data_IF_912164698172
#
_entry.id   IF_912164698172
#
_cell.length_a   1.000
_cell.length_b   1.000
_cell.length_c   1.000
_cell.angle_alpha   90.00
_cell.angle_beta   90.00
_cell.angle_gamma   90.00
#
_symmetry.space_group_name_H-M   'P 1'
#
loop_
_entity.id
_entity.type
_entity.pdbx_description
1 polymer ?
#
# COMPACT_ATOMS: atom_id res chain seq x y z
N UNK A 1 18.07 -7.83 -11.01
CA UNK A 1 19.78 -7.36 -10.72
C UNK A 1 20.18 -5.98 -10.75
N UNK A 2 19.92 -4.96 -11.24
CA UNK A 2 19.80 -3.52 -11.25
C UNK A 2 19.70 -3.46 -9.84
N UNK A 3 18.18 -3.19 -9.32
CA UNK A 3 17.65 -2.98 -8.46
C UNK A 3 17.96 -3.83 -7.09
N UNK A 4 18.64 -4.82 -7.13
CA UNK A 4 19.63 -5.83 -6.22
C UNK A 4 20.55 -5.08 -6.27
N UNK A 5 21.34 -4.64 -6.57
CA UNK A 5 22.56 -3.97 -6.87
C UNK A 5 22.73 -2.38 -5.73
N UNK A 6 21.36 -1.77 -6.06
CA UNK A 6 21.00 -0.52 -5.73
C UNK A 6 20.84 -0.74 -4.25
N UNK A 7 19.64 -1.62 -3.95
CA UNK A 7 19.51 -1.59 -2.56
C UNK A 7 20.65 -2.49 -1.68
N UNK A 8 21.60 -3.22 -2.65
CA UNK A 8 22.95 -3.73 -1.74
C UNK A 8 23.53 -2.49 -1.48
N UNK A 9 24.21 -1.84 -2.06
CA UNK A 9 25.38 -0.68 -2.24
C UNK A 9 25.02 0.61 -1.99
N UNK A 10 24.17 0.85 -2.51
CA UNK A 10 22.97 2.98 -2.30
C UNK A 10 22.44 2.70 -1.50
N UNK A 11 21.37 2.07 -1.00
CA UNK A 11 20.51 2.32 -0.12
C UNK A 11 20.61 2.46 1.30
N UNK A 12 21.73 1.40 1.68
CA UNK A 12 22.32 0.94 2.79
C UNK A 12 23.26 2.55 3.09
N UNK A 13 23.88 3.10 2.57
CA UNK A 13 24.78 4.43 2.54
C UNK A 13 23.44 5.97 3.11
N UNK A 14 21.96 5.53 2.71
CA UNK A 14 21.32 6.81 2.52
C UNK A 14 20.58 6.34 4.13
N UNK A 15 21.07 7.32 5.09
CA UNK A 15 20.90 7.61 6.55
C UNK A 15 20.09 8.72 6.45
N UNK A 16 20.21 9.66 5.80
CA UNK A 16 20.29 10.90 5.83
C UNK A 16 19.37 10.96 4.75
N UNK A 17 18.17 12.17 4.57
CA UNK A 17 17.35 12.27 3.65
C UNK A 17 18.41 12.35 2.45
N UNK A 18 18.21 11.72 1.26
CA UNK A 18 19.15 11.11 0.33
C UNK A 18 18.03 11.15 -0.98
N UNK A 19 18.77 11.78 -2.22
CA UNK A 19 18.21 11.66 -3.47
C UNK A 19 18.82 10.95 -4.65
N UNK A 20 18.54 9.57 -4.81
CA UNK A 20 19.14 8.74 -5.97
C UNK A 20 18.27 9.33 -7.29
N UNK A 21 19.33 10.09 -8.19
CA UNK A 21 18.26 10.51 -9.34
C UNK A 21 18.58 9.45 -10.79
N UNK A 22 18.60 10.06 -11.61
CA UNK A 22 18.63 9.33 -13.08
C UNK A 22 18.69 8.30 -13.69
N UNK A 23 17.66 7.12 -12.68
CA UNK A 23 17.41 5.89 -13.02
C UNK A 23 17.61 5.31 -14.49
N UNK A 24 17.80 4.62 -15.12
CA UNK A 24 18.01 3.88 -16.21
C UNK A 24 16.43 3.65 -16.74
N UNK A 25 16.25 3.90 -18.24
CA UNK A 25 15.01 3.86 -19.09
C UNK A 25 13.99 2.31 -18.60
N UNK A 26 14.95 1.35 -18.90
CA UNK A 26 14.60 0.26 -18.88
C UNK A 26 13.96 -0.54 -16.82
N UNK A 27 13.96 0.43 -16.21
CA UNK A 27 13.15 0.10 -14.77
C UNK A 27 12.24 1.28 -14.59
N UNK A 28 12.35 2.17 -15.77
CA UNK A 28 11.09 3.04 -15.51
C UNK A 28 10.37 3.09 -16.98
N UNK A 29 9.47 2.14 -17.27
CA UNK A 29 8.41 2.47 -17.98
C UNK A 29 7.62 3.67 -18.35
N UNK A 30 7.14 4.34 -17.04
CA UNK A 30 6.39 5.58 -17.48
C UNK A 30 6.85 6.98 -16.94
N UNK A 31 8.82 6.64 -16.82
CA UNK A 31 9.47 7.69 -16.31
C UNK A 31 9.98 8.30 -17.74
N UNK A 32 9.69 9.94 -18.09
CA UNK A 32 9.74 10.42 -19.23
C UNK A 32 11.90 10.15 -19.45
N UNK A 33 12.47 9.93 -20.58
CA UNK A 33 14.01 10.00 -20.72
C UNK A 33 14.61 11.33 -20.50
N UNK A 34 15.57 11.37 -20.19
CA UNK A 34 16.33 12.19 -19.39
C UNK A 34 16.83 13.22 -20.69
N UNK A 35 16.80 14.34 -20.49
CA UNK A 35 16.70 15.32 -21.88
C UNK A 35 18.42 15.44 -22.26
N UNK A 36 19.41 15.17 -21.92
CA UNK A 36 20.73 15.33 -21.52
C UNK A 36 21.49 14.01 -21.47
N UNK A 37 21.30 12.87 -21.13
CA UNK A 37 21.63 11.74 -20.86
C UNK A 37 21.37 10.52 -21.40
N UNK A 38 21.60 9.77 -22.95
CA UNK A 38 20.65 8.66 -23.43
C UNK A 38 20.63 7.29 -22.23
N UNK A 39 19.48 6.91 -22.64
CA UNK A 39 19.00 5.38 -21.51
C UNK A 39 19.05 5.53 -19.77
N UNK A 40 19.00 7.44 -19.42
CA UNK A 40 18.63 7.14 -18.30
C UNK A 40 17.35 8.02 -18.64
N UNK A 41 16.47 7.98 -17.39
CA UNK A 41 15.09 8.86 -16.77
C UNK A 41 15.34 10.28 -16.16
N UNK A 42 14.52 10.78 -16.43
CA UNK A 42 14.22 11.90 -15.53
C UNK A 42 13.03 11.54 -14.07
N UNK A 43 14.31 10.48 -13.13
CA UNK A 43 13.43 9.94 -12.36
C UNK A 43 14.20 10.12 -11.00
N UNK A 44 13.74 10.75 -9.59
CA UNK A 44 14.20 10.60 -8.72
C UNK A 44 13.58 9.64 -7.65
N UNK A 45 13.92 9.49 -6.48
CA UNK A 45 13.53 8.69 -5.12
C UNK A 45 14.27 9.12 -4.03
N UNK A 46 13.56 9.21 -3.18
CA UNK A 46 13.67 9.59 -1.81
C UNK A 46 14.10 8.40 -0.69
N UNK A 47 15.38 8.39 -0.08
CA UNK A 47 15.65 7.72 0.50
C UNK A 47 15.43 7.98 2.15
N UNK A 48 15.30 7.60 3.30
CA UNK A 48 15.73 8.13 4.50
C UNK A 48 15.67 6.89 5.74
N UNK A 49 16.88 7.08 6.55
CA UNK A 49 17.16 5.78 6.94
C UNK A 49 17.30 4.32 6.30
N UNK A 50 18.14 4.36 5.69
CA UNK A 50 17.96 3.39 4.51
C UNK A 50 16.70 2.97 3.68
N UNK A 51 15.64 3.19 3.78
CA UNK A 51 14.45 3.08 3.17
C UNK A 51 13.78 3.80 2.08
N UNK A 52 13.35 4.00 1.11
CA UNK A 52 12.68 4.48 -0.08
C UNK A 52 11.14 5.43 0.61
N UNK A 53 11.13 6.43 0.64
CA UNK A 53 9.90 7.09 1.09
C UNK A 53 9.28 8.04 0.10
N UNK A 54 10.19 7.93 -1.01
CA UNK A 54 9.33 8.85 -2.35
C UNK A 54 9.95 8.91 -3.35
N UNK A 55 8.69 8.00 -4.31
CA UNK A 55 9.38 8.15 -5.98
C UNK A 55 8.92 9.09 -6.73
N UNK A 56 9.48 10.02 -7.66
CA UNK A 56 8.83 10.83 -8.42
C UNK A 56 9.57 10.83 -9.80
N UNK A 57 8.70 11.41 -11.21
CA UNK A 57 9.66 11.20 -12.21
C UNK A 57 8.58 12.13 -12.88
N UNK A 58 9.38 12.95 -14.09
CA UNK A 58 8.85 13.45 -14.96
C UNK A 58 7.87 12.67 -15.80
N UNK A 59 6.45 12.78 -16.06
CA UNK A 59 5.68 11.78 -16.79
C UNK A 59 6.08 11.59 -18.31
N UNK A 60 5.96 10.51 -18.57
CA UNK A 60 6.06 9.75 -20.00
C UNK A 60 4.60 10.37 -20.72
N UNK A 61 4.72 12.22 -21.90
CA UNK A 61 3.63 12.64 -22.12
C UNK A 61 4.01 11.74 -23.74
N UNK A 62 4.42 11.19 -24.58
CA UNK A 62 4.40 10.58 -25.48
C UNK A 62 3.67 8.91 -25.93
N UNK A 63 2.83 9.05 -26.69
CA UNK A 63 1.75 8.22 -26.67
C UNK A 63 2.87 6.67 -27.22
N UNK A 64 3.26 7.02 -28.26
CA UNK A 64 4.10 5.76 -29.24
C UNK A 64 4.98 5.50 -28.27
N UNK A 65 5.87 6.46 -27.57
CA UNK A 65 6.67 5.63 -26.78
C UNK A 65 6.09 4.61 -25.69
N UNK A 66 5.02 5.23 -25.06
CA UNK A 66 4.59 4.63 -24.23
C UNK A 66 4.02 3.33 -24.11
N UNK A 67 3.44 3.12 -25.65
CA UNK A 67 2.74 1.94 -26.07
C UNK A 67 4.13 1.36 -26.33
N UNK A 68 5.34 1.24 -26.81
CA UNK A 68 6.39 0.55 -27.38
C UNK A 68 7.33 0.24 -26.14
N UNK A 69 7.06 1.06 -24.70
CA UNK A 69 7.24 0.58 -23.33
C UNK A 69 6.35 -0.33 -22.78
N UNK A 70 4.98 -0.33 -23.29
CA UNK A 70 4.13 -1.36 -22.88
C UNK A 70 3.83 -2.94 -23.27
N UNK A 71 4.41 -2.84 -24.63
CA UNK A 71 4.95 -3.87 -25.52
C UNK A 71 5.97 -4.84 -25.24
N UNK A 72 7.19 -4.00 -24.62
CA UNK A 72 8.43 -4.61 -23.99
C UNK A 72 8.04 -5.24 -22.49
N UNK A 73 7.17 -4.10 -22.01
CA UNK A 73 6.91 -5.20 -20.35
C UNK A 73 5.88 -6.42 -20.84
N UNK A 74 5.49 -6.54 -21.53
CA UNK A 74 4.41 -7.16 -22.17
C UNK A 74 5.29 -8.31 -22.58
N UNK A 75 6.10 -8.39 -23.19
CA UNK A 75 7.08 -9.16 -23.78
C UNK A 75 7.85 -10.01 -22.48
N UNK A 76 8.59 -9.12 -21.14
CA UNK A 76 8.73 -9.50 -19.93
C UNK A 76 8.25 -9.92 -19.07
N UNK A 77 6.93 -9.97 -19.38
CA UNK A 77 5.41 -10.54 -18.74
C UNK A 77 5.74 -12.64 -19.20
N UNK A 78 5.99 -12.65 -20.73
CA UNK A 78 5.54 -13.69 -21.45
C UNK A 78 7.30 -14.40 -20.89
N UNK A 79 8.21 -13.73 -20.50
CA UNK A 79 9.58 -14.65 -19.90
C UNK A 79 9.21 -14.41 -18.83
N UNK A 80 8.20 -14.61 -17.98
CA UNK A 80 8.17 -15.11 -16.38
C UNK A 80 8.26 -14.18 -15.46
N UNK A 81 7.97 -12.59 -15.71
CA UNK A 81 7.58 -11.75 -14.95
C UNK A 81 6.60 -11.49 -14.36
N UNK A 82 6.80 -11.30 -13.46
CA UNK A 82 4.69 -11.39 -12.79
C UNK A 82 4.60 -9.73 -12.31
N UNK A 83 5.34 -9.26 -12.19
CA UNK A 83 5.64 -7.96 -11.75
C UNK A 83 5.70 -6.66 -13.27
N UNK A 84 5.55 -7.39 -14.27
CA UNK A 84 5.66 -6.41 -15.01
C UNK A 84 4.01 -5.83 -15.73
N UNK A 85 3.90 -4.94 -15.90
CA UNK A 85 2.82 -4.20 -16.14
C UNK A 85 2.06 -4.68 -17.43
N UNK A 86 -0.08 -4.57 -17.42
CA UNK A 86 -0.31 -5.16 -18.37
C UNK A 86 -0.77 -3.77 -19.28
N UNK A 87 -0.59 -3.67 -20.96
CA UNK A 87 -1.02 -3.06 -21.57
C UNK A 87 -2.39 -2.21 -21.40
N UNK A 88 -2.42 -1.31 -20.87
CA UNK A 88 -3.19 -0.20 -20.88
C UNK A 88 -3.80 0.64 -22.01
N UNK A 89 -4.48 -0.12 -23.31
CA UNK A 89 -4.90 1.13 -24.04
C UNK A 89 -5.64 2.26 -24.41
N UNK A 90 -6.64 2.01 -23.33
CA UNK A 90 -6.97 3.49 -22.54
C UNK A 90 -6.22 4.21 -22.07
N UNK A 91 -5.04 4.07 -21.14
CA UNK A 91 -4.11 4.88 -21.01
C UNK A 91 -3.30 5.64 -22.47
N UNK A 92 -3.12 4.71 -22.69
CA UNK A 92 -2.40 5.59 -24.06
C UNK A 92 -3.08 5.96 -24.99
N UNK A 93 -4.80 5.62 -25.36
CA UNK A 93 -5.41 6.67 -25.69
C UNK A 93 -5.97 8.04 -25.20
N UNK A 94 -5.76 8.30 -23.91
CA UNK A 94 -5.85 9.13 -22.75
C UNK A 94 -5.09 10.41 -23.27
N UNK A 95 -3.42 9.56 -23.44
CA UNK A 95 -2.04 10.15 -23.65
C UNK A 95 -2.46 11.14 -24.99
N UNK A 96 -3.03 9.97 -26.02
CA UNK A 96 -3.31 10.72 -27.28
C UNK A 96 -4.11 12.14 -27.25
N UNK A 97 -5.00 12.19 -26.43
CA UNK A 97 -5.81 13.69 -26.37
C UNK A 97 -4.84 14.89 -25.68
N UNK A 98 -3.44 14.09 -25.09
CA UNK A 98 -2.24 15.61 -25.41
C UNK A 98 -2.24 15.68 -23.55
N UNK A 99 -0.89 14.79 -22.92
CA UNK A 99 -0.65 15.13 -21.55
C UNK A 99 0.06 16.39 -21.64
N UNK A 100 -0.63 17.46 -20.76
CA UNK A 100 1.16 18.28 -20.74
C UNK A 100 2.07 17.75 -20.05
N UNK A 101 3.37 18.78 -20.32
CA UNK A 101 4.79 17.93 -19.31
C UNK A 101 4.36 18.14 -17.92
N UNK A 102 4.20 17.35 -17.06
CA UNK A 102 3.93 16.80 -16.00
C UNK A 102 4.97 15.87 -15.62
N UNK A 103 4.90 16.24 -13.40
CA UNK A 103 5.83 15.49 -12.64
C UNK A 103 4.72 14.84 -11.80
N UNK A 104 5.23 13.28 -12.26
CA UNK A 104 3.94 12.45 -11.12
C UNK A 104 5.25 12.47 -9.76
N UNK A 105 4.42 12.30 -8.66
CA UNK A 105 5.12 12.47 -7.19
C UNK A 105 4.14 11.24 -6.25
N UNK A 106 4.57 10.45 -5.55
CA UNK A 106 4.21 9.68 -4.40
C UNK A 106 5.02 9.35 -3.38
N UNK A 107 4.55 9.34 -2.58
CA UNK A 107 5.02 8.99 -0.99
C UNK A 107 4.28 7.76 -0.32
N UNK A 108 5.35 7.28 0.25
CA UNK A 108 4.58 6.25 1.58
C UNK A 108 4.45 7.06 2.77
N UNK A 109 3.20 7.23 2.84
CA UNK A 109 2.44 7.90 4.70
C UNK A 109 3.17 6.98 5.88
N UNK A 110 2.85 5.69 5.42
CA UNK A 110 2.67 5.01 6.19
C UNK A 110 4.54 5.29 7.02
N UNK A 111 5.26 4.84 5.83
CA UNK A 111 6.95 4.88 5.96
C UNK A 111 7.43 6.02 6.63
N UNK A 112 6.71 7.69 6.27
CA UNK A 112 6.66 8.91 6.94
C UNK A 112 6.57 8.76 8.14
N UNK A 113 5.31 8.54 8.33
CA UNK A 113 4.85 8.29 10.15
C UNK A 113 5.67 7.14 10.79
N UNK A 114 6.31 6.27 9.99
CA UNK A 114 7.19 4.98 11.11
C UNK A 114 8.25 5.91 11.55
N UNK A 115 8.99 6.82 10.73
CA UNK A 115 9.76 7.65 10.84
C UNK A 115 9.54 8.70 11.93
N UNK A 116 8.46 9.09 11.65
CA UNK A 116 8.05 10.51 12.66
C UNK A 116 7.72 9.95 14.13
N UNK A 117 7.30 8.74 13.95
CA UNK A 117 7.42 8.14 15.71
C UNK A 117 7.88 7.20 15.98
N UNK A 118 9.10 6.93 15.05
CA UNK A 118 10.26 6.24 15.67
C UNK A 118 9.95 4.33 16.09
N UNK A 119 8.86 3.83 14.81
CA UNK A 119 8.79 2.71 14.74
C UNK A 119 8.92 2.27 13.71
N UNK A 120 10.04 0.87 14.00
CA UNK A 120 10.25 -0.08 12.40
C UNK A 120 9.35 -0.73 11.90
N UNK A 121 8.06 -0.89 12.69
CA UNK A 121 7.01 -1.67 12.41
C UNK A 121 6.67 -0.90 11.42
N UNK A 122 5.99 -1.60 10.71
CA UNK A 122 4.66 -0.74 9.80
C UNK A 122 2.87 -1.20 10.55
N UNK A 123 3.19 -2.03 11.55
CA UNK A 123 2.06 -2.54 12.26
C UNK A 123 1.50 -1.41 13.37
N UNK A 124 2.51 -0.55 13.82
CA UNK A 124 2.45 0.62 14.65
C UNK A 124 1.70 1.67 14.45
N UNK A 125 1.79 2.12 13.27
CA UNK A 125 1.20 2.93 12.46
C UNK A 125 0.12 2.93 11.74
N UNK A 126 -0.66 1.40 11.56
CA UNK A 126 -2.03 1.23 11.32
C UNK A 126 -2.74 0.93 12.13
N UNK A 127 -3.76 1.82 11.81
CA UNK A 127 -5.35 1.06 13.33
C UNK A 127 -5.31 0.20 12.96
N UNK A 128 -5.64 -0.56 11.71
CA UNK A 128 -5.83 -2.30 12.04
C UNK A 128 -5.12 -2.77 10.80
N UNK A 129 -4.05 -3.51 11.12
CA UNK A 129 -3.24 -3.94 10.61
C UNK A 129 -3.55 -5.41 10.03
N UNK A 130 -3.46 -6.08 8.26
CA UNK A 130 -3.33 -7.19 8.49
C UNK A 130 -2.71 -8.21 8.96
N UNK A 131 -4.10 -9.06 9.71
CA UNK A 131 -3.22 -10.44 11.12
C UNK A 131 -3.40 -11.43 9.67
N UNK A 132 -2.31 -12.28 10.02
CA UNK A 132 -2.13 -13.82 9.46
C UNK A 132 -3.25 -14.38 10.06
N UNK A 133 -4.38 -14.63 9.66
CA UNK A 133 -5.76 -15.78 10.70
C UNK A 133 -4.51 -16.67 11.19
N UNK A 134 -5.36 -16.81 12.73
CA UNK A 134 -4.74 -17.96 13.91
C UNK A 134 -5.76 -19.30 13.56
N UNK A 135 -5.03 -19.89 12.45
CA UNK A 135 -5.48 -21.46 12.42
C UNK A 135 -5.74 -22.28 13.58
N UNK A 136 -5.63 -22.09 14.36
CA UNK A 136 -6.24 -22.37 15.71
C UNK A 136 -7.11 -21.55 16.33
N UNK A 137 -8.03 -20.98 15.90
CA UNK A 137 -9.59 -20.09 16.28
C UNK A 137 -10.16 -21.03 15.63
N UNK A 138 -10.72 -22.03 16.59
CA UNK A 138 -12.22 -23.21 16.36
C UNK A 138 -12.91 -22.47 15.82
N UNK A 139 -13.74 -22.56 14.57
CA UNK A 139 -14.53 -21.97 13.79
C UNK A 139 -15.85 -22.23 14.69
N UNK A 140 -16.35 -21.09 15.53
CA UNK A 140 -17.60 -20.97 16.33
C UNK A 140 -18.80 -20.90 14.96
N UNK A 141 -19.45 -21.46 15.08
CA UNK A 141 -20.36 -22.09 13.79
C UNK A 141 -20.87 -20.75 13.13
N UNK A 142 -21.27 -20.46 11.85
CA UNK A 142 -21.44 -18.80 11.62
C UNK A 142 -22.93 -19.04 12.01
N UNK A 143 -22.87 -17.44 11.95
CA UNK A 143 -24.45 -17.37 12.87
C UNK A 143 -25.56 -17.74 11.52
N UNK A 144 -25.65 -18.19 10.39
CA UNK A 144 -26.22 -18.63 9.66
C UNK A 144 -26.65 -19.66 9.64
N UNK A 145 -25.61 -20.83 10.36
CA UNK A 145 -26.52 -22.29 10.80
C UNK A 145 -27.01 -22.21 12.38
N UNK A 146 -27.23 -21.64 13.57
CA UNK A 146 -27.96 -21.28 13.95
C UNK A 146 -29.46 -20.46 13.75
N UNK A 147 -29.76 -20.31 12.66
CA UNK A 147 -31.18 -19.60 12.08
C UNK A 147 -32.06 -20.93 11.44
N UNK A 148 -31.48 -21.59 11.37
CA UNK A 148 -32.52 -23.24 11.25
C UNK A 148 -32.52 -24.48 11.45
N UNK A 149 -31.58 -24.06 12.90
CA UNK A 149 -32.15 -25.11 13.90
C UNK A 149 -33.40 -24.55 15.04
N UNK A 150 -34.45 -25.87 15.04
CA UNK A 150 -35.73 -25.59 15.79
C UNK A 150 -35.28 -25.24 17.31
N UNK A 151 -35.73 -24.17 17.87
CA UNK A 151 -35.35 -24.25 19.10
C UNK A 151 -35.81 -25.56 20.21
N UNK A 152 -34.85 -25.55 21.24
CA UNK A 152 -35.08 -26.73 22.51
C UNK A 152 -35.38 -25.48 23.71
N UNK A 153 -36.29 -25.99 24.20
CA UNK A 153 -37.05 -25.18 25.36
C UNK A 153 -35.98 -25.08 26.60
N UNK A 154 -35.84 -23.92 27.69
CA UNK A 154 -34.46 -23.05 28.07
C UNK A 154 -34.23 -24.23 29.74
N UNK A 155 -33.16 -24.00 29.66
CA UNK A 155 -32.69 -23.85 31.57
C UNK A 155 -31.20 -22.88 31.66
N UNK A 156 -32.19 -21.81 32.07
CA UNK A 156 -31.34 -20.94 33.21
C UNK A 156 -29.97 -20.40 33.11
N UNK A 157 -29.76 -19.20 32.48
CA UNK A 157 -28.83 -18.35 33.27
C UNK A 157 -29.15 -16.89 33.27
N UNK A 158 -29.43 -15.68 33.17
CA UNK A 158 -29.53 -14.43 33.96
C UNK A 158 -28.71 -13.76 32.35
N UNK A 159 -29.28 -13.28 31.68
CA UNK A 159 -29.16 -12.15 30.61
C UNK A 159 -29.07 -10.79 30.57
N UNK A 160 -27.77 -10.34 31.14
CA UNK A 160 -27.69 -8.66 31.42
C UNK A 160 -28.39 -8.40 29.90
N UNK A 161 -29.05 -7.67 28.92
CA UNK A 161 -30.03 -6.95 28.02
C UNK A 161 -29.44 -5.54 28.57
N UNK A 162 -28.41 -5.37 27.24
CA UNK A 162 -27.92 -4.04 27.48
C UNK A 162 -28.83 -2.98 26.37
N UNK A 163 -29.95 -2.93 25.56
CA UNK A 163 -30.21 -1.69 25.35
C UNK A 163 -29.88 -0.54 25.09
N UNK A 164 -29.15 -0.53 24.03
CA UNK A 164 -28.68 1.01 23.37
C UNK A 164 -30.00 1.66 22.33
N UNK A 165 -30.46 2.25 22.78
CA UNK A 165 -31.50 3.25 22.43
C UNK A 165 -31.00 4.59 21.63
N UNK A 166 -30.39 4.65 20.47
CA UNK A 166 -29.60 5.50 19.47
C UNK A 166 -30.69 7.00 19.15
N UNK A 167 -31.27 7.83 20.41
CA UNK A 167 -32.17 8.96 20.16
C UNK A 167 -31.71 10.48 21.22
N UNK A 168 -31.34 10.67 22.39
CA UNK A 168 -30.94 11.35 23.02
C UNK A 168 -29.31 11.47 23.56
N UNK A 169 -28.43 12.53 24.13
CA UNK A 169 -27.28 12.83 24.45
C UNK A 169 -26.70 11.82 25.34
N UNK A 170 -25.77 11.02 25.96
CA UNK A 170 -24.93 10.05 26.12
C UNK A 170 -24.52 11.02 27.88
N UNK A 171 -24.98 10.93 29.05
CA UNK A 171 -24.48 10.77 30.24
C UNK A 171 -23.83 9.76 30.67
N UNK A 172 -22.41 9.39 31.08
CA UNK A 172 -22.00 8.42 31.43
C UNK A 172 -21.85 8.23 32.81
N UNK A 173 -22.81 7.96 33.81
CA UNK A 173 -22.36 7.81 35.72
C UNK A 173 -21.79 6.49 35.35
N UNK A 174 -20.52 6.31 35.70
CA UNK A 174 -20.09 4.93 36.37
C UNK A 174 -20.29 5.09 37.64
N UNK A 175 -21.12 3.53 38.19
CA UNK A 175 -20.81 3.49 39.55
C UNK A 175 -19.73 2.06 39.48
N UNK A 176 -18.52 1.83 40.05
CA UNK A 176 -17.89 0.82 40.63
C UNK A 176 -19.05 0.28 41.94
N UNK A 177 -18.86 -1.16 41.38
CA UNK A 177 -19.56 -1.73 43.02
C UNK A 177 -17.99 -2.87 43.23
N UNK A 178 -17.75 -2.82 44.47
CA UNK A 178 -16.76 -3.48 45.31
C UNK A 178 -16.82 -4.93 45.16
N UNK A 179 -15.45 -5.54 44.97
CA UNK A 179 -15.09 -6.78 45.39
C UNK A 179 -14.90 -7.21 46.55
N UNK A 180 -16.30 -8.21 46.70
CA UNK A 180 -15.79 -8.67 48.44
C UNK A 180 -15.06 -10.11 48.22
N UNK A 181 -14.47 -9.92 49.43
CA UNK A 181 -13.47 -11.07 50.32
C UNK A 181 -13.04 -12.24 49.07
#
# INVERSE_FOLDING_TARGET
>A
MLDTLVGEFLESTCINPTFIMSHPEMMSPLAKYHRSKPGLCERFEAFVATKEICNAYTELNSPAVQRERFDEQARQKDQGDDEAQLIDENFCQSLEYGLPPTGGWGMGIDRLVMFLTNNYSIKEVLAFPMMKEDKTAHHGKSVLEAVNSKPQPEEGNRMILISANFHEPISLTMNLQPTNQ
#
